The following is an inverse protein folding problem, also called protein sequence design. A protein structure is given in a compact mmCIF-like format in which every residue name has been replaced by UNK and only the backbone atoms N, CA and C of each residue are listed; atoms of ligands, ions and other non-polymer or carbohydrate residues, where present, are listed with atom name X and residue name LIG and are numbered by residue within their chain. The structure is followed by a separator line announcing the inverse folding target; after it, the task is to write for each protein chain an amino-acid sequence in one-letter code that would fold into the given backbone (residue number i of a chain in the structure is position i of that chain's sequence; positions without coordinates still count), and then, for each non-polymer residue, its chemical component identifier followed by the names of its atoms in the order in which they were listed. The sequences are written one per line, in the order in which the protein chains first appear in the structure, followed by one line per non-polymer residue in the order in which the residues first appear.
data_IF_586672605412
#
_entry.id   IF_586672605412
#
_cell.length_a   1.000
_cell.length_b   1.000
_cell.length_c   1.000
_cell.angle_alpha   90.00
_cell.angle_beta   90.00
_cell.angle_gamma   90.00
#
_symmetry.space_group_name_H-M   'P 1'
#
loop_
_entity.id
_entity.type
_entity.pdbx_description
1 polymer ?
#
# COMPACT_ATOMS: atom_id res chain seq x y z
N UNK A 1 -4.28 14.91 1.52
CA UNK A 1 -4.66 13.71 1.73
C UNK A 1 -6.23 12.82 0.67
N UNK A 2 -7.35 14.09 0.59
CA UNK A 2 -8.19 13.41 -0.71
C UNK A 2 -7.92 12.99 -1.63
N UNK A 3 -7.27 14.30 -2.29
CA UNK A 3 -6.24 14.08 -3.23
C UNK A 3 -5.71 12.60 -3.68
N UNK A 4 -5.12 12.41 -2.66
CA UNK A 4 -3.92 11.16 -3.16
C UNK A 4 -4.60 10.01 -2.94
N UNK A 5 -5.73 10.11 -2.03
CA UNK A 5 -6.47 8.86 -1.83
C UNK A 5 -7.43 8.47 -3.15
N UNK A 6 -7.82 9.50 -3.51
CA UNK A 6 -8.81 9.55 -4.95
C UNK A 6 -7.91 8.78 -6.00
N UNK A 7 -6.86 9.31 -6.12
CA UNK A 7 -5.70 9.28 -7.21
C UNK A 7 -5.30 7.47 -7.15
N UNK A 8 -5.46 7.00 -5.65
CA UNK A 8 -4.66 5.76 -5.42
C UNK A 8 -6.26 4.68 -5.51
N UNK A 9 -7.42 5.06 -5.37
CA UNK A 9 -8.70 4.08 -5.91
C UNK A 9 -8.63 3.98 -7.26
N UNK A 10 -8.41 5.38 -8.11
CA UNK A 10 -8.62 5.08 -9.36
C UNK A 10 -7.45 4.25 -10.31
N UNK A 11 -6.36 4.45 -9.63
CA UNK A 11 -5.42 3.39 -9.64
C UNK A 11 -5.90 1.67 -9.76
N UNK A 12 -6.10 1.97 -8.33
CA UNK A 12 -6.76 -0.04 -7.65
C UNK A 12 -7.63 -0.02 -8.94
N UNK A 13 -8.85 0.70 -9.07
CA UNK A 13 -9.87 0.42 -10.32
C UNK A 13 -9.31 0.08 -12.05
N UNK A 14 -8.24 1.05 -11.99
CA UNK A 14 -7.21 0.33 -12.98
C UNK A 14 -6.14 -0.61 -13.46
N UNK A 15 -6.02 -1.66 -12.13
CA UNK A 15 -5.02 -2.29 -12.44
C UNK A 15 -3.69 -1.87 -12.43
N UNK A 16 -3.73 -0.94 -12.12
CA UNK A 16 -2.29 -0.32 -12.02
C UNK A 16 -1.19 -0.81 -11.45
N UNK A 17 -0.21 -1.23 -11.61
CA UNK A 17 0.85 -2.12 -10.40
C UNK A 17 1.41 -0.22 -9.66
N UNK A 18 0.99 0.57 -9.92
CA UNK A 18 1.33 2.52 -9.02
C UNK A 18 0.13 1.92 -7.91
N UNK A 19 -0.92 1.08 -7.61
CA UNK A 19 -1.76 0.89 -6.91
C UNK A 19 -0.99 0.15 -5.53
N UNK A 20 0.06 -0.94 -5.80
CA UNK A 20 1.32 -1.27 -5.03
C UNK A 20 1.87 0.03 -4.24
N UNK A 21 1.81 1.56 -4.59
CA UNK A 21 2.38 2.41 -3.83
C UNK A 21 1.80 3.08 -2.88
N UNK A 22 0.31 2.45 -2.27
CA UNK A 22 -0.40 2.76 -1.41
C UNK A 22 -0.12 2.66 -0.30
N UNK A 23 0.70 2.05 0.70
CA UNK A 23 1.50 2.06 2.25
C UNK A 23 1.98 2.85 1.78
N UNK A 24 2.88 3.81 1.05
CA UNK A 24 3.81 4.87 1.57
C UNK A 24 2.55 6.07 1.34
N UNK A 25 1.40 6.08 1.38
CA UNK A 25 0.35 6.98 0.94
C UNK A 25 -0.12 6.96 2.55
N UNK A 26 -0.52 5.86 2.88
CA UNK A 26 -1.27 5.61 4.29
C UNK A 26 -0.29 5.48 5.57
N UNK A 27 1.29 5.39 5.03
CA UNK A 27 2.12 6.06 6.05
C UNK A 27 2.02 7.66 6.18
N UNK A 28 2.46 8.20 5.26
CA UNK A 28 2.08 9.64 5.07
C UNK A 28 1.36 10.09 5.58
N UNK A 29 0.07 9.77 5.59
CA UNK A 29 -1.27 10.15 6.10
C UNK A 29 -1.80 9.19 7.85
N UNK A 30 -0.79 8.45 8.25
CA UNK A 30 -0.73 8.17 9.45
C UNK A 30 -2.33 7.19 9.52
N UNK A 31 -2.33 6.26 8.52
CA UNK A 31 -3.64 5.14 8.18
C UNK A 31 -2.79 3.58 8.34
N UNK A 32 -2.55 4.15 9.83
CA UNK A 32 -2.02 2.41 10.32
C UNK A 32 -2.68 1.30 10.35
N UNK A 33 -4.15 1.02 10.44
CA UNK A 33 -5.07 0.10 10.07
C UNK A 33 -4.96 0.03 8.69
N UNK A 34 -5.01 0.55 7.43
CA UNK A 34 -5.36 0.61 6.15
C UNK A 34 -3.89 -0.73 5.84
N UNK A 35 -2.79 0.07 6.53
CA UNK A 35 -1.55 -0.42 6.22
C UNK A 35 -1.16 -1.91 6.11
N UNK A 36 -1.84 -2.05 7.81
CA UNK A 36 -1.75 -3.45 8.86
C UNK A 36 -2.93 -4.41 7.89
N UNK A 37 -3.68 -4.20 7.97
CA UNK A 37 -4.54 -4.69 6.67
C UNK A 37 -3.78 -5.26 5.76
N UNK A 38 -3.50 -4.04 4.70
CA UNK A 38 -2.72 -4.46 3.22
C UNK A 38 -1.49 -5.49 3.71
N UNK A 39 -1.07 -5.63 4.90
CA UNK A 39 0.27 -6.68 4.97
C UNK A 39 -0.76 -7.91 5.50
N UNK A 40 -1.13 -7.84 6.23
CA UNK A 40 -2.27 -8.95 6.13
C UNK A 40 -3.01 -9.82 5.27
N UNK A 41 -3.16 -9.12 4.57
CA UNK A 41 -3.91 -9.41 3.18
C UNK A 41 -3.04 -9.62 1.87
N UNK A 42 -1.61 -9.17 1.73
CA UNK A 42 -0.80 -9.43 0.40
C UNK A 42 -0.86 -11.08 0.27
N UNK A 43 -0.64 -10.92 -1.32
CA UNK A 43 -0.64 -12.44 -1.55
C UNK A 43 0.39 -12.82 -1.21
N UNK A 44 0.21 -14.64 -0.61
CA UNK A 44 2.03 -15.32 -0.47
C UNK A 44 2.62 -15.51 -2.18
N UNK A 45 2.15 -15.17 -3.31
CA UNK A 45 2.63 -14.96 -4.08
C UNK A 45 3.21 -13.96 -4.64
N UNK A 46 3.66 -12.62 -3.85
CA UNK A 46 4.01 -11.72 -3.88
C UNK A 46 5.33 -11.50 -3.83
N UNK A 47 6.04 -11.04 -4.84
CA UNK A 47 7.49 -10.72 -4.80
C UNK A 47 7.95 -10.38 -3.71
N UNK A 48 8.85 -11.41 -3.07
CA UNK A 48 9.94 -10.91 -1.84
C UNK A 48 10.49 -10.00 -1.64
N UNK A 49 10.86 -9.26 -2.78
CA UNK A 49 11.31 -7.50 -3.13
C UNK A 49 10.24 -6.78 -2.46
N UNK A 50 8.88 -7.58 -2.72
CA UNK A 50 7.80 -6.54 -2.59
C UNK A 50 7.59 -6.57 -0.99
N UNK A 51 7.53 -7.88 -0.65
CA UNK A 51 6.93 -8.05 0.84
C UNK A 51 7.80 -7.08 1.96
N UNK A 52 9.65 -7.68 1.78
CA UNK A 52 10.96 -6.41 2.44
C UNK A 52 10.23 -5.08 2.16
N UNK A 53 10.19 -4.74 1.26
CA UNK A 53 9.73 -2.95 1.06
C UNK A 53 8.37 -2.90 1.95
N UNK A 54 7.36 -3.83 2.11
CA UNK A 54 6.03 -3.63 2.85
C UNK A 54 6.53 -3.49 4.66
N UNK A 55 7.33 -4.71 4.52
CA UNK A 55 8.03 -4.64 5.61
C UNK A 55 8.67 -3.26 6.25
N UNK A 56 9.59 -2.68 5.73
CA UNK A 56 10.18 -1.60 5.91
C UNK A 56 9.42 -0.06 5.98
N UNK A 57 8.34 -0.17 5.24
CA UNK A 57 7.31 0.86 5.47
C UNK A 57 6.36 0.38 6.35
N UNK A 58 6.28 -0.74 7.39
CA UNK A 58 5.13 -0.46 8.16
C UNK A 58 6.35 -0.68 9.43
N UNK A 59 7.32 -0.49 9.54
CA UNK A 59 8.40 -0.66 11.04
C UNK A 59 8.47 0.79 11.81
N UNK A 60 8.78 1.59 10.60
CA UNK A 60 8.82 3.02 11.34
C UNK A 60 7.40 4.25 11.13
#
# INVERSE_FOLDING_TARGET
KQRSLQVLSELERANSPASRLAPLIWKGFGMQAELQDYRANVSLDAEPAYIEWLERVSQS
#
